data_IF_401475654744
#
_entry.id   IF_401475654744
#
_cell.length_a   1.000
_cell.length_b   1.000
_cell.length_c   1.000
_cell.angle_alpha   90.00
_cell.angle_beta   90.00
_cell.angle_gamma   90.00
#
_symmetry.space_group_name_H-M   'P 1'
#
loop_
_entity.id
_entity.type
_entity.pdbx_description
1 polymer ?
#
# COMPACT_ATOMS: atom_id res chain seq x y z
N UNK A 1 -79.34 7.25 24.82
CA UNK A 1 -79.11 8.71 24.65
C UNK A 1 -77.24 9.25 24.01
N UNK A 2 -77.44 8.85 22.06
CA UNK A 2 -76.39 8.44 21.38
C UNK A 2 -77.02 9.53 20.28
N UNK A 3 -75.63 10.25 20.14
CA UNK A 3 -75.52 11.03 18.66
C UNK A 3 -74.45 11.66 19.07
N UNK A 4 -73.50 11.73 17.87
CA UNK A 4 -73.33 11.23 16.69
C UNK A 4 -71.58 11.86 15.98
N UNK A 5 -71.06 11.72 15.03
CA UNK A 5 -70.74 12.14 13.81
C UNK A 5 -69.29 11.39 13.50
N UNK A 6 -68.93 11.37 12.20
CA UNK A 6 -69.73 11.36 11.47
C UNK A 6 -68.35 11.35 10.14
N UNK A 7 -68.34 9.76 10.01
CA UNK A 7 -67.52 9.40 8.28
C UNK A 7 -68.45 8.22 7.78
N UNK A 8 -69.42 9.07 6.67
CA UNK A 8 -69.99 7.71 5.94
C UNK A 8 -69.46 8.23 4.37
N UNK A 9 -68.69 7.16 3.10
CA UNK A 9 -68.48 7.04 2.17
C UNK A 9 -69.94 7.02 1.26
N UNK A 10 -70.33 7.21 0.02
CA UNK A 10 -71.26 6.72 -0.79
C UNK A 10 -70.83 7.66 -1.97
N UNK A 11 -70.50 6.72 -3.36
CA UNK A 11 -70.66 5.41 -4.02
C UNK A 11 -71.84 6.47 -4.96
N UNK A 12 -71.55 6.37 -6.36
CA UNK A 12 -71.96 6.81 -7.35
C UNK A 12 -71.39 5.65 -8.04
N UNK A 13 -72.49 4.37 -8.65
CA UNK A 13 -72.50 3.31 -9.93
C UNK A 13 -73.81 3.52 -10.56
N UNK A 14 -73.10 4.10 -12.35
CA UNK A 14 -74.24 3.91 -13.21
C UNK A 14 -73.22 3.14 -14.37
N UNK A 15 -74.43 1.57 -14.79
CA UNK A 15 -73.96 0.58 -15.71
C UNK A 15 -74.38 1.41 -16.78
N UNK A 16 -74.37 0.78 -18.45
CA UNK A 16 -74.06 -0.11 -18.63
C UNK A 16 -73.58 -0.21 -20.43
N UNK A 17 -72.99 -0.42 -21.23
CA UNK A 17 -73.29 -1.12 -22.70
C UNK A 17 -72.04 -1.21 -23.60
N UNK A 18 -71.81 -2.40 -23.82
CA UNK A 18 -71.24 -3.15 -25.13
C UNK A 18 -70.12 -2.33 -25.92
N UNK A 19 -69.35 -2.55 -26.34
CA UNK A 19 -68.16 -1.99 -27.73
C UNK A 19 -66.79 -2.99 -27.87
N UNK A 20 -67.32 -4.02 -27.99
CA UNK A 20 -65.46 -4.94 -28.22
C UNK A 20 -64.72 -4.35 -29.46
N UNK A 21 -63.47 -4.06 -28.71
CA UNK A 21 -62.61 -3.42 -29.72
C UNK A 21 -61.34 -3.40 -28.95
N UNK A 22 -60.52 -4.92 -29.45
CA UNK A 22 -59.21 -4.70 -29.00
C UNK A 22 -58.26 -3.90 -28.93
N UNK A 23 -57.81 -3.06 -28.21
CA UNK A 23 -56.38 -2.42 -27.98
C UNK A 23 -55.29 -2.93 -27.01
N UNK A 24 -54.69 -3.96 -28.08
CA UNK A 24 -52.98 -4.33 -27.31
C UNK A 24 -52.84 -3.61 -25.83
N UNK A 25 -52.49 -4.51 -25.27
CA UNK A 25 -50.89 -4.43 -24.17
C UNK A 25 -50.41 -4.21 -24.87
N UNK A 26 -49.46 -2.54 -25.37
CA UNK A 26 -48.22 -2.43 -25.68
C UNK A 26 -47.55 -2.40 -24.38
N UNK A 27 -47.24 -3.35 -23.60
CA UNK A 27 -46.19 -3.57 -22.76
C UNK A 27 -45.20 -3.54 -23.60
N UNK A 28 -44.60 -2.57 -23.83
CA UNK A 28 -42.81 -2.20 -24.27
C UNK A 28 -42.04 -2.87 -23.13
N UNK A 29 -41.35 -4.34 -23.33
CA UNK A 29 -40.33 -4.59 -22.79
C UNK A 29 -39.88 -3.84 -23.13
N UNK A 30 -39.13 -2.47 -22.40
CA UNK A 30 -37.87 -1.80 -22.68
C UNK A 30 -36.83 -3.11 -22.49
N UNK A 31 -35.72 -3.43 -23.34
CA UNK A 31 -34.89 -4.46 -23.18
C UNK A 31 -34.10 -4.11 -22.20
N UNK A 32 -34.11 -4.98 -21.46
CA UNK A 32 -33.05 -4.82 -20.36
C UNK A 32 -31.67 -4.44 -20.98
N UNK A 33 -31.09 -3.47 -21.53
CA UNK A 33 -29.72 -3.24 -22.16
C UNK A 33 -29.04 -3.58 -20.77
N UNK A 34 -28.50 -5.17 -21.00
CA UNK A 34 -27.76 -5.86 -20.13
C UNK A 34 -26.14 -4.82 -20.16
N UNK A 35 -25.40 -4.39 -19.32
CA UNK A 35 -24.28 -3.89 -20.31
C UNK A 35 -23.31 -4.85 -20.06
N UNK A 36 -23.26 -4.76 -21.34
CA UNK A 36 -21.99 -6.33 -21.30
C UNK A 36 -20.86 -6.21 -20.56
N UNK A 37 -20.77 -7.17 -19.85
CA UNK A 37 -19.83 -7.54 -18.95
C UNK A 37 -18.48 -6.87 -19.52
N UNK A 38 -17.83 -5.92 -18.70
CA UNK A 38 -16.22 -5.57 -19.53
C UNK A 38 -15.06 -6.13 -18.54
N UNK A 39 -13.75 -6.74 -19.43
CA UNK A 39 -13.13 -7.29 -18.86
C UNK A 39 -11.77 -6.68 -18.86
N UNK A 40 -10.94 -6.67 -17.86
CA UNK A 40 -9.29 -6.26 -17.90
C UNK A 40 -8.37 -7.23 -17.41
N UNK A 41 -6.97 -6.89 -18.13
CA UNK A 41 -6.14 -7.75 -17.83
C UNK A 41 -4.93 -7.42 -17.60
N UNK A 42 -4.13 -8.15 -16.78
CA UNK A 42 -2.82 -7.48 -16.23
C UNK A 42 -1.55 -8.87 -16.64
N UNK A 43 -0.37 -8.11 -17.16
CA UNK A 43 0.45 -9.10 -17.82
C UNK A 43 1.94 -8.62 -16.85
N UNK A 44 2.82 -9.02 -16.83
CA UNK A 44 4.55 -8.74 -16.32
C UNK A 44 4.92 -9.35 -17.15
N UNK A 45 6.70 -8.95 -17.01
CA UNK A 45 7.65 -9.20 -17.14
C UNK A 45 7.96 -10.76 -16.41
N UNK A 46 8.91 -11.76 -17.09
CA UNK A 46 9.64 -12.70 -15.77
C UNK A 46 10.05 -11.93 -14.58
N UNK A 47 11.13 -11.10 -14.73
CA UNK A 47 11.48 -10.18 -13.71
C UNK A 47 10.69 -9.94 -12.46
N UNK A 48 9.10 -10.21 -13.12
CA UNK A 48 8.31 -9.49 -12.57
C UNK A 48 8.09 -7.38 -12.09
N UNK A 49 9.28 -7.41 -12.95
CA UNK A 49 9.57 -5.54 -12.56
C UNK A 49 8.49 -4.96 -13.35
N UNK A 50 7.83 -4.94 -14.38
CA UNK A 50 6.90 -4.15 -14.80
C UNK A 50 5.42 -4.91 -14.70
N UNK A 51 4.55 -4.04 -14.73
CA UNK A 51 2.68 -4.27 -14.88
C UNK A 51 2.62 -3.77 -16.08
N UNK A 52 2.33 -4.36 -16.47
CA UNK A 52 0.88 -4.44 -18.01
C UNK A 52 -0.34 -4.67 -18.05
N UNK A 53 -1.32 -3.47 -18.30
CA UNK A 53 -2.43 -3.77 -18.04
C UNK A 53 -3.60 -3.18 -19.13
N UNK A 54 -4.86 -3.56 -19.67
CA UNK A 54 -5.13 -3.66 -20.66
C UNK A 54 -6.69 -3.15 -20.28
N UNK A 55 -7.60 -2.54 -20.56
CA UNK A 55 -9.16 -2.08 -20.43
C UNK A 55 -9.97 -0.88 -21.09
N UNK A 56 -10.97 -1.38 -21.07
CA UNK A 56 -11.63 -2.37 -20.94
C UNK A 56 -11.90 -3.27 -22.08
N UNK A 57 -12.02 -4.39 -21.98
CA UNK A 57 -12.34 -5.51 -23.35
C UNK A 57 -13.64 -6.32 -23.23
N UNK A 58 -13.67 -6.57 -24.12
CA UNK A 58 -15.44 -7.48 -24.28
C UNK A 58 -15.01 -9.29 -23.71
N UNK A 59 -13.88 -9.58 -23.65
CA UNK A 59 -13.73 -10.74 -22.83
C UNK A 59 -12.52 -11.21 -22.21
N UNK A 60 -12.35 -12.41 -21.73
CA UNK A 60 -11.58 -12.46 -20.48
C UNK A 60 -9.90 -12.88 -21.36
N UNK A 61 -10.32 -13.60 -22.72
CA UNK A 61 -9.14 -14.18 -23.25
C UNK A 61 -8.64 -12.81 -24.12
N UNK A 62 -9.66 -11.96 -24.98
CA UNK A 62 -9.14 -10.81 -24.91
C UNK A 62 -8.51 -9.63 -24.52
N UNK A 63 -8.96 -9.75 -23.40
CA UNK A 63 -7.93 -8.76 -22.54
C UNK A 63 -6.34 -9.63 -22.04
N UNK A 64 -6.62 -10.74 -22.11
CA UNK A 64 -5.06 -11.38 -21.70
C UNK A 64 -4.07 -11.88 -22.98
N UNK A 65 -4.54 -11.61 -24.23
CA UNK A 65 -4.31 -11.67 -25.07
C UNK A 65 -3.41 -9.94 -25.36
N UNK A 66 -4.49 -9.38 -25.51
CA UNK A 66 -4.22 -7.65 -25.48
C UNK A 66 -3.33 -7.18 -24.20
N UNK A 67 -3.05 -7.71 -22.78
CA UNK A 67 -2.07 -7.32 -21.97
C UNK A 67 -0.57 -8.00 -22.18
N UNK A 68 -0.53 -9.09 -22.76
CA UNK A 68 0.34 -10.12 -23.20
C UNK A 68 0.70 -9.05 -24.42
N UNK A 69 0.30 -8.87 -25.23
CA UNK A 69 0.77 -8.49 -26.32
C UNK A 69 1.73 -7.03 -26.34
N UNK A 70 1.02 -6.34 -25.24
CA UNK A 70 1.18 -4.93 -24.29
C UNK A 70 2.50 -4.48 -23.78
N UNK A 71 3.10 -5.86 -22.82
CA UNK A 71 4.57 -6.47 -22.29
C UNK A 71 4.95 -6.67 -23.18
N UNK A 72 4.93 -7.57 -24.33
CA UNK A 72 6.12 -8.05 -25.61
C UNK A 72 6.28 -6.93 -26.27
N UNK A 73 4.79 -5.76 -26.75
CA UNK A 73 5.42 -4.61 -27.58
C UNK A 73 6.16 -3.38 -26.67
N UNK A 74 6.12 -3.55 -25.47
CA UNK A 74 7.27 -2.69 -24.75
C UNK A 74 8.74 -3.55 -24.49
N UNK A 75 8.84 -4.48 -24.77
CA UNK A 75 10.34 -5.15 -25.09
C UNK A 75 10.46 -6.42 -23.52
N UNK A 76 8.84 -6.19 -22.87
CA UNK A 76 9.22 -6.89 -21.71
C UNK A 76 9.57 -8.95 -21.87
N UNK A 77 10.35 -9.32 -21.13
CA UNK A 77 11.27 -10.58 -21.61
C UNK A 77 10.54 -11.61 -20.70
N UNK A 78 10.03 -12.90 -21.38
CA UNK A 78 9.06 -13.83 -20.62
C UNK A 78 7.74 -13.50 -20.21
N UNK A 79 7.08 -12.28 -20.99
CA UNK A 79 5.59 -11.88 -20.73
C UNK A 79 4.56 -12.73 -20.45
N UNK A 80 4.56 -13.00 -18.82
CA UNK A 80 2.85 -13.60 -18.45
C UNK A 80 2.20 -12.89 -17.88
N UNK A 81 0.76 -13.62 -18.07
CA UNK A 81 -0.57 -13.03 -17.65
C UNK A 81 -0.27 -13.50 -16.04
N UNK A 82 -0.78 -12.27 -15.33
CA UNK A 82 -0.68 -12.35 -13.87
C UNK A 82 -2.26 -12.51 -13.35
N UNK A 83 -3.29 -11.52 -14.05
CA UNK A 83 -4.63 -11.64 -13.58
C UNK A 83 -5.46 -11.47 -14.83
N UNK A 84 -6.80 -11.84 -15.01
CA UNK A 84 -7.67 -11.33 -15.75
C UNK A 84 -9.03 -10.87 -14.47
N UNK A 85 -9.70 -9.52 -14.76
CA UNK A 85 -11.54 -9.14 -13.47
C UNK A 85 -11.91 -8.80 -14.97
N UNK A 86 -13.11 -8.75 -14.02
CA UNK A 86 -14.36 -8.02 -15.23
C UNK A 86 -15.24 -7.44 -14.20
N UNK A 87 -16.53 -6.57 -14.31
CA UNK A 87 -16.99 -5.62 -13.70
C UNK A 87 -16.73 -5.38 -11.83
N UNK A 88 -15.48 -5.48 -12.10
CA UNK A 88 -14.74 -5.07 -11.04
C UNK A 88 -13.20 -4.03 -10.56
N UNK A 89 -12.23 -4.35 -9.93
CA UNK A 89 -11.40 -3.72 -9.38
C UNK A 89 -10.30 -5.06 -9.11
N UNK A 90 -8.96 -4.37 -9.87
CA UNK A 90 -7.76 -5.06 -9.29
C UNK A 90 -6.67 -4.10 -8.61
N UNK A 91 -6.07 -4.07 -7.63
CA UNK A 91 -5.43 -3.27 -7.11
C UNK A 91 -4.15 -4.25 -7.12
N UNK A 92 -2.37 -3.92 -7.35
CA UNK A 92 -1.43 -4.42 -6.57
C UNK A 92 -0.35 -3.87 -5.82
N UNK A 93 0.28 -4.10 -5.16
CA UNK A 93 0.84 -3.84 -3.96
C UNK A 93 2.52 -4.32 -4.29
N UNK A 94 3.92 -3.68 -3.72
CA UNK A 94 4.86 -4.50 -3.39
C UNK A 94 5.70 -4.08 -2.40
N UNK A 95 6.64 -4.95 -1.93
CA UNK A 95 7.34 -5.53 -0.70
C UNK A 95 8.74 -4.30 -1.26
N UNK A 96 9.24 -4.15 0.04
CA UNK A 96 10.63 -3.54 -0.32
C UNK A 96 11.44 -4.74 -1.52
N UNK A 97 11.43 -5.85 -1.64
CA UNK A 97 11.79 -7.01 -1.99
C UNK A 97 11.69 -7.02 -4.00
N UNK A 98 10.28 -6.11 -4.15
CA UNK A 98 9.96 -6.41 -4.88
C UNK A 98 8.94 -6.78 -5.09
N UNK A 99 8.24 -8.09 -4.26
CA UNK A 99 7.66 -9.17 -4.30
C UNK A 99 5.85 -8.27 -5.30
N UNK A 100 5.42 -9.09 -6.09
CA UNK A 100 3.87 -9.06 -5.96
C UNK A 100 3.10 -9.46 -5.42
N UNK A 101 1.94 -8.15 -4.81
CA UNK A 101 0.56 -8.85 -4.40
C UNK A 101 -0.17 -8.57 -4.88
N UNK A 102 -1.78 -8.63 -4.30
CA UNK A 102 -2.80 -7.83 -5.23
C UNK A 102 -4.05 -8.27 -4.33
N UNK A 103 -5.16 -7.45 -4.94
CA UNK A 103 -6.44 -7.53 -3.97
C UNK A 103 -7.64 -6.88 -5.28
N UNK A 104 -8.58 -8.03 -5.02
CA UNK A 104 -9.72 -7.76 -5.73
C UNK A 104 -11.09 -7.32 -5.14
N UNK A 105 -12.59 -6.49 -5.89
CA UNK A 105 -13.23 -5.81 -4.83
C UNK A 105 -13.87 -4.69 -6.43
N UNK A 106 -15.53 -4.46 -6.28
CA UNK A 106 -15.93 -3.84 -6.90
C UNK A 106 -16.14 -2.65 -6.38
N UNK A 107 -14.84 -2.37 -5.82
CA UNK A 107 -14.66 -0.79 -5.63
C UNK A 107 -13.14 -0.53 -5.11
N UNK A 108 -12.89 0.20 -6.34
CA UNK A 108 -11.63 0.71 -6.04
C UNK A 108 -10.46 0.82 -4.65
N UNK A 109 -10.92 1.44 -4.13
CA UNK A 109 -10.66 1.60 -2.74
C UNK A 109 -10.35 0.15 -1.66
N UNK A 110 -11.68 -0.66 -1.93
CA UNK A 110 -11.41 -1.93 -1.06
C UNK A 110 -10.52 -2.99 -2.00
N UNK A 111 -9.87 -2.65 -3.11
CA UNK A 111 -9.19 -3.36 -3.84
C UNK A 111 -7.77 -3.25 -3.55
N UNK A 112 -7.66 -1.80 -3.86
CA UNK A 112 -6.07 -1.42 -3.23
C UNK A 112 -5.78 -1.62 -1.48
N UNK A 113 -7.17 -1.87 -0.85
CA UNK A 113 -6.81 -1.78 0.82
C UNK A 113 -6.71 -3.39 0.58
N UNK A 114 -6.96 -4.48 0.49
CA UNK A 114 -7.08 -5.85 -0.20
C UNK A 114 -5.25 -6.04 -0.22
N UNK A 115 -5.02 -5.24 -1.47
CA UNK A 115 -3.68 -5.55 -2.18
C UNK A 115 -2.59 -5.08 -1.02
N UNK A 116 -2.74 -3.91 0.08
CA UNK A 116 -1.69 -3.16 0.75
C UNK A 116 -1.89 -4.65 2.09
N UNK A 117 -3.29 -4.86 2.47
CA UNK A 117 -3.24 -5.70 3.72
C UNK A 117 -2.89 -7.31 3.40
N UNK A 118 -3.03 -7.40 2.11
CA UNK A 118 -2.21 -9.26 1.53
C UNK A 118 -0.44 -9.10 1.84
N UNK A 119 -0.34 -7.87 0.99
CA UNK A 119 1.27 -7.41 1.17
C UNK A 119 1.69 -7.61 2.70
N UNK A 120 0.99 -6.71 3.92
CA UNK A 120 1.77 -6.57 4.91
C UNK A 120 1.74 -7.79 6.13
N UNK A 121 0.67 -8.96 5.59
CA UNK A 121 0.65 -9.85 5.98
C UNK A 121 1.61 -10.88 5.59
N UNK A 122 1.91 -11.02 4.02
CA UNK A 122 2.61 -12.31 3.41
C UNK A 122 4.19 -11.65 3.42
N UNK A 123 4.12 -10.94 3.04
CA UNK A 123 5.69 -10.10 3.06
C UNK A 123 6.56 -10.14 4.42
N UNK A 124 8.03 -10.75 4.66
CA UNK A 124 8.67 -10.85 5.39
C UNK A 124 8.81 -9.74 5.93
N UNK A 125 8.96 -8.41 5.19
CA UNK A 125 9.39 -7.17 5.99
C UNK A 125 8.31 -6.31 5.89
N UNK A 126 6.93 -6.89 5.74
CA UNK A 126 5.99 -5.92 5.77
C UNK A 126 5.69 -4.21 5.19
N UNK A 127 7.21 -3.97 4.45
CA UNK A 127 7.23 -2.60 3.75
C UNK A 127 6.33 -2.60 2.54
N UNK A 128 5.28 -2.23 2.21
CA UNK A 128 3.96 -2.28 1.32
C UNK A 128 4.33 -0.76 0.86
N UNK A 129 3.62 -0.77 -0.78
CA UNK A 129 3.27 0.20 -1.29
C UNK A 129 2.16 0.29 -2.82
N UNK A 130 1.27 0.31 -2.91
CA UNK A 130 0.84 0.39 -4.02
C UNK A 130 1.63 0.56 -5.32
N UNK A 131 1.64 -0.34 -6.26
CA UNK A 131 2.47 -0.36 -7.50
C UNK A 131 1.75 0.16 -8.31
N UNK A 132 0.72 0.28 -8.98
CA UNK A 132 -0.17 1.44 -9.92
C UNK A 132 -1.52 1.64 -8.79
N UNK A 133 -1.63 2.60 -9.52
CA UNK A 133 -3.55 3.09 -8.64
C UNK A 133 -4.37 1.69 -9.27
N UNK A 134 -5.81 1.64 -8.91
CA UNK A 134 -6.54 -0.06 -8.97
C UNK A 134 -6.92 0.54 -10.20
N UNK A 135 -6.70 -0.59 -10.86
CA UNK A 135 -7.20 -1.16 -12.12
C UNK A 135 -8.98 -1.65 -12.28
N UNK A 136 -9.77 -0.52 -13.04
CA UNK A 136 -11.12 -0.93 -12.34
C UNK A 136 -11.56 -1.14 -14.50
N UNK A 137 -12.41 -2.41 -14.54
CA UNK A 137 -13.29 -2.65 -15.88
C UNK A 137 -14.63 -2.76 -15.26
N UNK A 138 -15.64 -1.76 -16.05
CA UNK A 138 -17.04 -1.91 -16.26
C UNK A 138 -17.68 -0.73 -16.01
N UNK A 139 -18.99 -0.83 -16.50
CA UNK A 139 -19.77 0.22 -16.92
C UNK A 139 -20.12 1.43 -14.98
N UNK A 140 -19.77 0.63 -14.05
CA UNK A 140 -20.05 1.07 -13.24
C UNK A 140 -18.70 2.34 -12.31
N UNK A 141 -17.69 2.13 -12.84
CA UNK A 141 -17.05 3.30 -12.45
C UNK A 141 -16.32 4.48 -13.32
N UNK A 142 -16.56 5.64 -13.05
CA UNK A 142 -16.09 6.50 -13.58
C UNK A 142 -15.22 6.70 -14.70
N UNK A 143 -14.93 7.76 -15.25
CA UNK A 143 -14.02 7.79 -16.24
C UNK A 143 -12.59 8.26 -15.58
N UNK A 144 -12.42 9.34 -14.60
CA UNK A 144 -11.41 9.74 -13.41
C UNK A 144 -10.97 8.18 -12.68
N UNK A 145 -11.93 7.19 -12.49
CA UNK A 145 -11.08 5.96 -11.92
C UNK A 145 -10.60 5.19 -13.15
N UNK A 146 -10.92 5.11 -14.27
CA UNK A 146 -10.79 4.40 -15.06
C UNK A 146 -9.57 4.81 -15.83
N UNK A 147 -9.35 6.14 -15.80
CA UNK A 147 -7.90 6.54 -16.05
C UNK A 147 -7.21 6.52 -15.41
N UNK A 148 -7.20 6.57 -13.83
CA UNK A 148 -6.17 6.56 -12.91
C UNK A 148 -5.03 6.37 -12.81
N UNK A 149 -4.81 4.81 -13.70
CA UNK A 149 -3.96 4.00 -13.78
C UNK A 149 -2.61 4.65 -14.36
N UNK A 150 -3.31 5.11 -15.63
CA UNK A 150 -2.44 5.85 -16.66
C UNK A 150 -2.17 7.73 -16.36
N UNK A 151 -2.54 8.15 -15.51
CA UNK A 151 -2.41 9.83 -15.27
C UNK A 151 -2.31 10.02 -13.78
N UNK A 152 -2.05 8.84 -12.82
CA UNK A 152 -1.89 9.20 -11.86
C UNK A 152 -0.51 9.86 -11.58
N UNK A 153 -0.20 10.76 -10.48
CA UNK A 153 1.29 11.02 -10.30
C UNK A 153 1.91 10.17 -9.30
N UNK A 154 3.57 10.12 -9.13
CA UNK A 154 4.15 8.56 -7.98
C UNK A 154 3.44 9.83 -6.77
N UNK A 155 3.12 10.73 -6.35
CA UNK A 155 2.55 11.71 -5.44
C UNK A 155 1.40 11.50 -4.92
N UNK A 156 0.21 11.05 -5.61
CA UNK A 156 -1.03 10.81 -5.72
C UNK A 156 -0.99 9.19 -5.42
N UNK A 157 -0.44 8.08 -5.93
CA UNK A 157 0.01 6.58 -5.95
C UNK A 157 0.42 6.47 -4.18
N UNK A 158 1.36 6.99 -4.24
CA UNK A 158 2.09 7.42 -2.61
C UNK A 158 1.08 7.90 -1.23
N UNK A 159 0.44 8.87 -1.74
CA UNK A 159 -0.71 9.55 -0.46
C UNK A 159 -1.82 8.61 -0.74
N UNK A 160 -2.20 7.71 -1.52
CA UNK A 160 -3.49 6.78 -1.75
C UNK A 160 -2.32 5.19 -0.95
N UNK A 161 -1.55 4.78 -0.73
CA UNK A 161 -0.76 3.76 -0.64
C UNK A 161 -0.56 4.21 1.06
N UNK A 162 -0.17 5.50 1.44
CA UNK A 162 -0.25 5.67 2.94
C UNK A 162 -1.60 5.97 3.68
N UNK A 163 -2.60 6.51 2.84
CA UNK A 163 -3.64 6.47 3.44
C UNK A 163 -4.05 5.05 3.53
N UNK A 164 -4.04 3.82 3.03
CA UNK A 164 -4.44 2.56 2.97
C UNK A 164 -3.61 1.42 3.84
N UNK A 165 -2.26 1.66 3.93
CA UNK A 165 -1.39 1.58 5.29
C UNK A 165 -1.34 1.80 6.59
N UNK A 166 -1.50 0.81 7.37
CA UNK A 166 -2.16 1.11 8.36
C UNK A 166 -0.75 0.66 9.46
N UNK A 167 0.31 0.09 9.05
CA UNK A 167 1.17 0.00 9.67
C UNK A 167 1.91 0.55 10.13
N UNK A 168 2.70 0.59 11.49
CA UNK A 168 4.02 1.30 12.05
C UNK A 168 4.66 1.00 11.29
N UNK A 169 6.04 1.98 11.58
CA UNK A 169 7.43 1.69 10.88
C UNK A 169 7.99 2.35 12.02
N UNK A 170 8.26 1.52 12.94
CA UNK A 170 9.48 1.54 14.14
C UNK A 170 10.66 0.95 14.15
N UNK A 171 11.35 1.69 14.75
CA UNK A 171 12.51 1.09 14.83
C UNK A 171 13.32 1.30 16.63
N UNK A 172 14.43 0.31 16.79
CA UNK A 172 14.79 0.43 18.03
C UNK A 172 16.58 0.34 18.05
N UNK A 173 17.14 1.45 19.25
CA UNK A 173 18.59 1.20 18.95
C UNK A 173 18.83 0.81 20.22
N UNK A 174 19.88 -0.57 20.48
CA UNK A 174 20.29 -0.78 21.36
C UNK A 174 21.79 -1.07 21.88
N UNK A 175 22.24 -1.16 22.65
CA UNK A 175 23.84 -0.84 23.17
C UNK A 175 24.00 -2.01 24.04
N UNK A 176 25.29 -2.40 23.38
CA UNK A 176 25.45 -3.63 23.97
C UNK A 176 26.36 -3.28 25.66
N UNK A 177 27.28 -4.19 25.85
CA UNK A 177 27.92 -4.09 27.24
C UNK A 177 29.17 -3.54 26.77
N UNK A 178 29.88 -4.04 25.77
CA UNK A 178 30.81 -3.37 25.28
C UNK A 178 31.11 -2.30 24.41
N UNK A 179 29.61 -1.67 24.48
CA UNK A 179 29.33 -0.18 24.28
C UNK A 179 28.82 0.51 22.72
N UNK A 180 28.95 -1.01 22.22
CA UNK A 180 28.84 -1.41 20.82
C UNK A 180 26.93 -0.67 20.53
N UNK A 181 26.59 -0.10 19.66
CA UNK A 181 25.14 0.15 19.36
C UNK A 181 24.66 -0.61 18.47
N UNK A 182 23.35 -1.45 18.55
CA UNK A 182 23.14 -2.30 17.40
C UNK A 182 21.85 -1.59 17.64
N UNK A 183 20.69 -2.19 16.39
CA UNK A 183 19.79 -1.56 16.00
C UNK A 183 18.51 -2.91 15.46
N UNK A 184 17.25 -2.46 14.84
CA UNK A 184 16.07 -2.98 14.17
C UNK A 184 15.28 -1.80 14.20
N UNK A 185 14.55 -1.81 12.85
CA UNK A 185 14.32 -1.53 11.95
C UNK A 185 12.53 -1.71 11.18
N UNK A 186 11.67 -0.65 10.65
CA UNK A 186 10.90 -1.30 10.10
C UNK A 186 9.80 -2.32 11.25
N UNK A 187 9.57 -2.25 12.33
CA UNK A 187 8.72 -2.93 13.20
C UNK A 187 7.20 -2.53 12.89
N UNK A 188 6.10 -2.75 12.72
CA UNK A 188 4.79 -2.77 12.80
C UNK A 188 4.52 -1.17 14.46
N UNK A 189 5.17 -2.20 15.13
CA UNK A 189 5.00 -1.40 16.27
C UNK A 189 6.54 -1.38 17.43
N UNK A 190 6.29 -0.16 18.13
CA UNK A 190 7.53 0.14 19.01
C UNK A 190 7.74 -1.12 19.98
N UNK A 191 6.69 -1.71 20.25
CA UNK A 191 7.34 -3.44 21.62
C UNK A 191 7.74 -3.99 20.48
N UNK A 192 7.21 -4.51 18.94
CA UNK A 192 8.08 -5.51 18.32
C UNK A 192 9.31 -4.87 17.93
N UNK A 193 9.68 -3.64 17.90
CA UNK A 193 11.09 -3.39 17.64
C UNK A 193 11.73 -3.30 18.49
N UNK A 194 11.30 -3.38 19.84
CA UNK A 194 12.41 -3.74 21.18
C UNK A 194 12.57 -5.07 21.31
N UNK A 195 11.64 -5.48 21.26
CA UNK A 195 11.50 -6.82 21.77
C UNK A 195 11.79 -7.84 20.58
N UNK A 196 11.92 -7.57 19.58
CA UNK A 196 12.49 -8.18 18.25
C UNK A 196 14.49 -7.76 18.55
N UNK A 197 15.03 -6.42 18.74
CA UNK A 197 16.28 -6.10 18.91
C UNK A 197 16.83 -7.26 20.25
N UNK A 198 16.25 -7.00 21.16
CA UNK A 198 16.79 -7.75 22.24
C UNK A 198 16.78 -9.53 22.47
N UNK A 199 16.07 -9.28 21.79
CA UNK A 199 16.12 -11.22 21.34
C UNK A 199 17.30 -12.05 20.38
N UNK A 200 17.84 -10.77 19.87
CA UNK A 200 18.74 -11.60 19.15
C UNK A 200 20.17 -11.86 19.65
N UNK A 201 20.95 -13.14 19.33
CA UNK A 201 21.93 -13.79 19.71
C UNK A 201 22.94 -12.89 20.01
N UNK A 202 23.26 -11.96 19.66
CA UNK A 202 24.59 -10.76 19.74
C UNK A 202 23.85 -9.82 20.69
N UNK A 203 22.67 -9.56 21.21
CA UNK A 203 22.13 -8.41 21.96
C UNK A 203 21.90 -9.07 23.48
N UNK A 204 22.65 -9.84 23.74
CA UNK A 204 22.47 -10.57 25.02
C UNK A 204 23.24 -9.40 26.23
N UNK A 205 22.19 -8.97 27.26
CA UNK A 205 22.50 -7.92 27.81
C UNK A 205 22.77 -6.72 27.43
N UNK A 206 21.89 -6.29 26.34
CA UNK A 206 21.98 -5.50 25.57
C UNK A 206 20.87 -4.26 26.65
N UNK A 207 21.36 -3.17 26.36
CA UNK A 207 19.92 -2.01 26.98
C UNK A 207 19.65 -0.92 25.81
N UNK A 208 18.14 -1.03 25.40
CA UNK A 208 17.50 -0.18 25.20
C UNK A 208 18.10 1.27 25.16
N UNK A 209 18.53 1.94 23.46
CA UNK A 209 18.86 3.72 24.15
C UNK A 209 17.30 4.74 23.83
N UNK A 210 17.17 4.22 22.33
CA UNK A 210 16.02 4.91 21.87
C UNK A 210 15.09 3.94 21.26
N UNK A 211 13.89 4.39 20.67
CA UNK A 211 13.00 3.93 19.50
C UNK A 211 12.93 5.36 19.05
N UNK A 212 12.31 4.81 17.39
CA UNK A 212 12.14 6.12 16.68
C UNK A 212 11.44 5.63 15.58
N UNK A 213 10.56 6.72 15.19
CA UNK A 213 8.84 6.52 14.21
C UNK A 213 9.54 7.52 13.15
N UNK A 214 9.06 7.60 11.74
CA UNK A 214 9.34 8.65 10.46
C UNK A 214 10.37 9.27 10.83
N UNK A 215 11.80 8.50 11.47
CA UNK A 215 12.96 9.90 11.71
C UNK A 215 14.12 8.78 11.08
N UNK A 216 15.43 9.36 10.88
CA UNK A 216 16.56 8.87 11.40
C UNK A 216 17.44 8.85 12.35
N UNK A 217 17.80 7.73 12.76
CA UNK A 217 18.67 7.71 14.04
C UNK A 217 20.73 7.27 13.40
N UNK A 218 21.41 8.85 13.60
CA UNK A 218 22.69 8.67 13.43
C UNK A 218 23.41 8.16 14.72
N UNK A 219 24.16 7.23 14.50
CA UNK A 219 25.06 6.14 15.47
C UNK A 219 26.69 6.42 15.15
N UNK A 220 27.14 7.05 16.50
CA UNK A 220 28.53 7.30 15.95
C UNK A 220 29.14 6.72 17.59
N UNK A 221 30.89 6.52 17.54
CA UNK A 221 31.24 6.02 18.62
C UNK A 221 33.00 6.07 18.00
N UNK A 222 33.55 6.22 18.98
CA UNK A 222 34.97 6.75 18.90
C UNK A 222 35.86 5.18 18.46
N UNK A 223 36.46 5.04 17.91
CA UNK A 223 37.23 3.89 17.52
C UNK A 223 38.44 3.88 18.83
N UNK A 224 38.23 2.15 19.04
CA UNK A 224 38.79 1.86 20.49
C UNK A 224 38.32 2.52 22.05
N UNK A 225 36.98 2.84 21.59
CA UNK A 225 36.29 3.33 22.52
C UNK A 225 35.63 1.87 23.18
N UNK A 226 35.55 1.53 24.63
CA UNK A 226 34.80 0.21 25.33
C UNK A 226 34.11 0.26 26.23
N UNK A 227 32.96 -0.34 26.45
CA UNK A 227 32.17 -0.09 27.68
C UNK A 227 30.80 0.86 27.46
N UNK A 228 29.44 0.61 28.21
CA UNK A 228 28.47 1.33 27.57
C UNK A 228 28.51 3.15 28.32
N UNK A 229 27.85 3.77 27.51
CA UNK A 229 27.85 5.15 27.50
C UNK A 229 28.95 5.83 26.94
N UNK A 230 29.39 5.06 25.82
CA UNK A 230 30.93 5.12 24.80
C UNK A 230 30.65 5.94 23.42
N UNK A 231 28.86 5.07 22.92
CA UNK A 231 28.03 5.66 22.10
C UNK A 231 27.28 7.02 22.02
N UNK A 232 26.86 7.44 20.77
CA UNK A 232 26.37 8.55 20.45
C UNK A 232 25.05 8.34 19.53
N UNK A 233 24.00 9.07 19.55
CA UNK A 233 23.01 9.38 18.65
C UNK A 233 22.31 10.48 18.82
N UNK A 234 22.13 10.67 17.44
CA UNK A 234 20.86 12.41 17.05
C UNK A 234 20.31 11.67 15.71
N UNK A 235 18.98 11.84 16.29
CA UNK A 235 17.45 12.04 15.47
C UNK A 235 17.40 13.30 14.20
N UNK A 236 17.43 13.01 13.44
CA UNK A 236 16.73 13.83 12.07
C UNK A 236 15.82 13.26 11.24
N UNK A 237 15.21 14.09 10.47
CA UNK A 237 14.20 13.15 9.46
C UNK A 237 15.28 12.99 8.23
N UNK A 238 16.49 13.93 8.13
CA UNK A 238 17.15 13.75 6.72
C UNK A 238 18.54 12.73 7.46
N UNK A 239 18.95 11.69 6.66
CA UNK A 239 19.37 10.96 7.03
C UNK A 239 20.75 11.19 7.23
N UNK A 240 21.24 12.07 6.16
CA UNK A 240 22.88 12.41 6.32
C UNK A 240 22.91 13.46 7.32
N UNK A 241 22.34 14.34 7.72
CA UNK A 241 22.24 14.89 8.73
C UNK A 241 22.19 14.62 10.18
N UNK A 242 21.35 13.58 10.38
CA UNK A 242 21.31 12.21 11.69
C UNK A 242 23.05 11.80 11.49
N UNK A 243 23.47 10.83 10.90
CA UNK A 243 24.78 10.64 10.67
C UNK A 243 25.89 11.59 11.38
N UNK A 244 25.68 12.53 10.67
CA UNK A 244 26.82 14.17 10.79
C UNK A 244 26.49 14.69 12.37
N UNK A 245 25.48 14.88 12.69
CA UNK A 245 24.98 15.25 14.34
C UNK A 245 25.63 14.16 15.08
N UNK A 246 25.46 12.92 15.18
CA UNK A 246 25.28 11.97 16.01
C UNK A 246 27.20 11.86 16.13
N UNK A 247 27.55 11.73 14.87
CA UNK A 247 29.13 12.33 14.46
C UNK A 247 29.84 13.56 15.21
N UNK A 248 29.08 14.66 14.91
CA UNK A 248 29.78 15.89 15.28
C UNK A 248 29.52 15.02 17.66
N UNK A 249 28.50 15.31 17.50
CA UNK A 249 28.25 15.17 19.72
C UNK A 249 29.34 13.97 19.73
N UNK A 250 30.09 13.18 19.21
CA UNK A 250 31.16 12.21 19.17
C UNK A 250 32.15 12.80 19.21
N UNK A 251 32.33 13.21 18.14
CA UNK A 251 34.12 14.20 18.43
C UNK A 251 34.20 14.84 19.71
N UNK A 252 33.12 15.56 20.12
CA UNK A 252 32.84 16.81 21.14
C UNK A 252 32.95 16.11 22.32
N UNK A 253 32.77 14.56 22.52
CA UNK A 253 32.93 13.57 23.70
C UNK A 253 33.84 13.11 23.47
N UNK A 254 34.42 12.52 22.90
CA UNK A 254 35.18 11.08 22.49
C UNK A 254 36.93 11.59 22.96
N UNK A 255 37.45 12.74 23.15
CA UNK A 255 38.55 13.07 23.78
C UNK A 255 39.70 13.15 23.35
N UNK A 256 38.91 13.17 21.44
CA UNK A 256 40.01 13.34 19.95
C UNK A 256 40.18 11.98 19.73
N UNK A 257 39.11 10.97 20.07
CA UNK A 257 38.94 10.09 18.96
C UNK A 257 38.68 10.05 17.76
N UNK A 258 39.24 9.28 16.83
CA UNK A 258 38.43 8.89 15.70
C UNK A 258 36.91 8.47 15.89
N UNK A 259 36.01 9.51 15.42
CA UNK A 259 34.42 8.64 15.33
C UNK A 259 33.92 8.30 14.27
N UNK A 260 33.86 7.24 14.47
CA UNK A 260 33.25 6.39 12.92
C UNK A 260 31.22 6.60 13.69
N UNK A 261 30.75 6.83 12.48
CA UNK A 261 28.90 6.89 12.67
C UNK A 261 28.55 6.38 10.89
N UNK A 262 27.15 5.38 11.42
CA UNK A 262 26.39 5.30 10.10
C UNK A 262 24.80 5.92 10.82
N UNK A 263 23.86 5.70 10.24
CA UNK A 263 22.77 6.09 10.45
C UNK A 263 21.39 4.82 9.77
N UNK A 264 20.30 4.74 10.67
CA UNK A 264 19.29 4.16 10.46
C UNK A 264 18.26 4.90 10.52
N UNK A 265 17.49 4.61 10.02
CA UNK A 265 16.01 5.21 9.40
C UNK A 265 14.77 4.06 9.65
N UNK A 266 13.78 4.73 10.17
CA UNK A 266 12.11 3.73 10.12
C UNK A 266 11.20 4.71 9.89
N UNK A 267 10.31 4.60 9.24
CA UNK A 267 9.48 5.16 8.83
C UNK A 267 8.89 5.10 7.03
N UNK A 268 7.69 5.77 6.80
CA UNK A 268 7.11 5.33 5.62
C UNK A 268 7.89 6.17 4.17
N UNK A 269 8.66 7.50 4.68
CA UNK A 269 9.36 7.62 3.54
C UNK A 269 10.38 6.84 3.40
N UNK A 270 10.98 6.08 4.40
CA UNK A 270 12.24 5.07 4.19
C UNK A 270 12.25 3.46 3.49
N UNK A 271 11.18 3.38 3.11
CA UNK A 271 10.78 1.86 3.04
C UNK A 271 11.33 1.54 1.52
N UNK A 272 11.74 2.96 0.37
CA UNK A 272 12.55 2.51 -0.43
C UNK A 272 13.81 2.19 -0.44
N UNK A 273 14.19 2.65 1.01
CA UNK A 273 16.06 2.76 1.46
C UNK A 273 15.85 3.87 1.20
N UNK A 274 17.46 4.76 1.37
CA UNK A 274 17.68 6.27 2.28
C UNK A 274 19.31 6.02 1.92
N UNK A 275 19.44 7.47 1.39
CA UNK A 275 21.13 7.47 1.43
C UNK A 275 21.72 7.54 2.96
N UNK A 276 22.34 6.16 2.30
CA UNK A 276 23.84 6.04 3.35
C UNK A 276 23.05 4.57 4.47
N UNK A 277 21.86 4.03 3.70
CA UNK A 277 21.39 2.79 4.30
C UNK A 277 22.60 1.74 4.04
N UNK A 278 23.46 1.48 3.43
CA UNK A 278 24.59 0.65 3.00
C UNK A 278 25.71 0.98 3.64
N UNK A 279 25.93 2.81 3.68
CA UNK A 279 27.20 2.96 4.22
C UNK A 279 28.04 2.13 5.16
N UNK A 280 29.14 1.27 5.16
CA UNK A 280 29.74 1.47 6.08
C UNK A 280 30.37 2.27 7.15
N UNK A 281 30.00 1.80 8.41
CA UNK A 281 30.62 3.17 9.48
C UNK A 281 32.08 3.57 9.33
N UNK A 282 32.43 4.65 9.30
CA UNK A 282 33.86 5.28 8.83
C UNK A 282 34.40 6.12 9.56
#
# INVERSE_FOLDING_TARGET
MMLARLLLQFRSTVAALAGAGALALGLAAAPAAHADTLYGAVATDEAHAKLYWVMPETSTKEAQDAALAKCNKAGGKGCKSVTSFSDSCVAFSRNSRNDLFWGTSVSSEVAAKKAIRTCTNDSADGKCKLAVMPLCAGPGYSEAELKAPDTATPAQLEALSAKLDSRGYWGSVAEKESGQLTYADGYPSEKEAVDALLKWEDCVGCRTVLTYTDTCVGMAWGKGSEGRGTSFTAKNPDPVAARNEARAICNAKSGGLTCVAFVRCSGRAYISGYKGEDEKAN
#
